data_IF_446446134560
#
_entry.id   IF_446446134560
#
_cell.length_a   1.000
_cell.length_b   1.000
_cell.length_c   1.000
_cell.angle_alpha   90.00
_cell.angle_beta   90.00
_cell.angle_gamma   90.00
#
_symmetry.space_group_name_H-M   'P 1'
#
loop_
_entity.id
_entity.type
_entity.pdbx_description
1 polymer ?
#
# COMPACT_ATOMS: atom_id res chain seq x y z
N UNK A 1 33.77 -0.30 1.92
CA UNK A 1 33.17 -0.40 3.51
C UNK A 1 31.95 -1.58 2.99
N UNK A 2 31.56 -2.30 4.09
CA UNK A 2 30.43 -2.89 3.85
C UNK A 2 29.22 -2.05 4.44
N UNK A 3 28.59 -2.34 3.28
CA UNK A 3 27.16 -1.82 3.20
C UNK A 3 26.58 -2.58 4.41
N UNK A 4 26.37 -2.77 5.97
CA UNK A 4 25.80 -3.23 6.54
C UNK A 4 25.10 -2.83 7.96
N UNK A 5 24.24 -2.73 8.30
CA UNK A 5 23.24 -2.55 9.32
C UNK A 5 23.94 -3.29 10.38
N UNK A 6 24.75 -1.89 11.94
CA UNK A 6 24.93 -2.76 12.83
C UNK A 6 24.42 -2.16 13.82
N UNK A 7 23.58 -3.04 14.63
CA UNK A 7 23.40 -2.99 15.94
C UNK A 7 24.77 -2.99 16.98
N UNK A 8 24.96 -1.93 17.96
CA UNK A 8 25.83 -1.84 18.84
C UNK A 8 24.60 -2.46 20.22
N UNK A 9 25.62 -3.41 21.39
CA UNK A 9 24.47 -3.26 22.59
C UNK A 9 25.81 -2.79 23.71
N UNK A 10 25.09 -1.83 24.57
CA UNK A 10 26.15 -1.78 25.63
C UNK A 10 25.69 -1.70 26.97
N UNK A 11 26.25 -1.65 28.10
CA UNK A 11 25.38 -0.92 29.65
C UNK A 11 26.21 -0.17 30.31
N UNK A 12 28.05 0.18 29.56
CA UNK A 12 28.40 1.04 30.15
C UNK A 12 28.64 2.36 29.74
N UNK A 13 28.99 3.03 30.81
CA UNK A 13 29.85 4.65 30.02
C UNK A 13 30.85 4.85 29.16
N UNK A 14 31.53 3.51 28.64
CA UNK A 14 32.42 3.45 27.62
C UNK A 14 31.88 3.30 26.45
N UNK A 15 30.27 2.41 26.34
CA UNK A 15 29.69 1.95 25.33
C UNK A 15 28.83 3.35 24.39
N UNK A 16 28.68 3.92 25.40
CA UNK A 16 27.84 5.28 24.48
C UNK A 16 28.50 5.92 23.16
N UNK A 17 29.69 5.88 23.58
CA UNK A 17 30.33 6.21 21.97
C UNK A 17 30.08 5.37 20.85
N UNK A 18 30.41 4.23 21.29
CA UNK A 18 29.70 2.98 20.32
C UNK A 18 28.79 2.58 20.02
N UNK A 19 27.90 3.09 20.87
CA UNK A 19 26.18 3.11 20.62
C UNK A 19 25.84 4.21 19.37
N UNK A 20 25.92 5.48 19.96
CA UNK A 20 25.76 6.60 18.88
C UNK A 20 26.05 6.16 17.44
N UNK A 21 27.12 5.87 17.44
CA UNK A 21 28.23 5.35 16.05
C UNK A 21 27.79 4.47 15.56
N UNK A 22 26.72 3.42 16.06
CA UNK A 22 26.06 2.51 15.13
C UNK A 22 24.71 2.88 15.04
N UNK A 23 24.28 1.75 13.68
CA UNK A 23 22.71 2.27 13.17
C UNK A 23 21.72 1.93 14.20
N UNK A 24 22.23 1.03 15.21
CA UNK A 24 21.37 0.95 16.12
C UNK A 24 21.62 0.85 17.67
N UNK A 25 21.76 1.97 18.36
CA UNK A 25 22.20 1.83 20.18
C UNK A 25 21.51 0.85 20.53
N UNK A 26 21.56 -0.10 21.55
CA UNK A 26 20.67 -1.15 22.24
C UNK A 26 21.41 -1.01 23.98
N UNK A 27 20.67 -1.07 24.90
CA UNK A 27 21.05 -0.58 26.26
C UNK A 27 20.32 -1.68 27.15
N UNK A 28 19.93 -1.79 28.37
CA UNK A 28 19.18 -2.47 28.68
C UNK A 28 18.73 -1.75 30.33
N UNK A 29 17.58 -1.98 30.91
CA UNK A 29 17.30 -1.23 31.67
C UNK A 29 17.90 -1.15 33.07
N UNK A 30 18.79 -1.80 33.66
CA UNK A 30 19.95 -1.65 34.47
C UNK A 30 21.07 -1.30 34.17
N UNK A 31 21.46 -0.48 32.90
CA UNK A 31 22.23 0.02 32.63
C UNK A 31 22.67 1.76 33.21
N UNK A 32 23.96 2.26 33.18
CA UNK A 32 23.67 3.59 33.97
C UNK A 32 23.42 4.80 32.84
N UNK A 33 22.92 5.67 33.34
CA UNK A 33 21.79 6.74 32.62
C UNK A 33 22.19 7.14 31.18
N UNK A 34 24.04 7.36 31.51
CA UNK A 34 24.41 7.60 29.98
C UNK A 34 24.47 6.40 28.71
N UNK A 35 24.21 5.28 28.96
CA UNK A 35 24.40 4.15 28.09
C UNK A 35 22.97 4.26 28.09
N UNK A 36 21.69 3.74 28.31
CA UNK A 36 20.51 4.45 28.18
C UNK A 36 20.28 5.52 27.24
N UNK A 37 20.73 6.75 27.68
CA UNK A 37 20.61 8.48 26.90
C UNK A 37 20.94 7.80 25.20
N UNK A 38 21.69 7.29 25.21
CA UNK A 38 22.68 6.55 23.87
C UNK A 38 22.17 5.63 23.13
N UNK A 39 21.05 4.87 23.81
CA UNK A 39 20.66 3.90 22.93
C UNK A 39 19.08 4.52 22.19
N UNK A 40 19.20 3.98 21.15
CA UNK A 40 17.41 3.74 20.56
C UNK A 40 16.74 2.70 21.04
N UNK A 41 16.84 1.37 21.71
CA UNK A 41 16.11 0.37 22.07
C UNK A 41 17.13 0.49 23.77
N UNK A 42 15.80 0.62 24.62
CA UNK A 42 16.19 -0.24 25.97
C UNK A 42 15.34 -1.35 26.18
N UNK A 43 15.78 -2.78 26.29
CA UNK A 43 15.60 -4.22 26.57
C UNK A 43 15.28 -3.97 28.16
N UNK A 44 14.02 -4.25 28.79
CA UNK A 44 13.73 -4.05 29.91
C UNK A 44 13.80 -5.18 30.73
N UNK A 45 14.54 -6.73 30.36
CA UNK A 45 15.40 -7.93 30.63
C UNK A 45 16.68 -7.93 30.00
N UNK A 46 17.22 -8.18 30.97
CA UNK A 46 18.80 -8.08 30.37
C UNK A 46 19.39 -9.53 29.89
N UNK A 47 18.42 -10.04 28.54
CA UNK A 47 18.38 -11.28 28.07
C UNK A 47 18.94 -11.60 26.74
N UNK A 48 19.30 -11.81 26.08
CA UNK A 48 19.77 -12.05 24.51
C UNK A 48 18.68 -12.65 24.12
N UNK A 49 18.02 -13.65 24.72
CA UNK A 49 16.65 -14.00 23.72
C UNK A 49 16.17 -13.39 23.50
N UNK A 50 15.69 -12.12 24.74
CA UNK A 50 14.82 -10.73 24.19
C UNK A 50 14.83 -9.92 22.93
N UNK A 51 16.75 -10.17 22.63
CA UNK A 51 17.23 -9.47 21.55
C UNK A 51 16.50 -10.35 20.79
N UNK A 52 16.89 -11.69 20.21
CA UNK A 52 17.12 -12.16 19.00
C UNK A 52 15.33 -12.25 18.99
N UNK A 53 14.62 -12.52 19.62
CA UNK A 53 12.58 -12.39 19.49
C UNK A 53 12.64 -10.97 19.21
N UNK A 54 13.03 -9.83 18.96
CA UNK A 54 12.92 -8.87 18.94
C UNK A 54 13.55 -8.44 17.26
N UNK A 55 14.66 -8.99 17.28
CA UNK A 55 14.72 -9.04 15.77
C UNK A 55 13.98 -9.84 14.82
N UNK A 56 13.72 -11.19 15.06
CA UNK A 56 12.62 -12.01 14.36
C UNK A 56 11.44 -11.09 14.17
N UNK A 57 10.47 -10.60 14.89
CA UNK A 57 9.64 -9.83 15.45
C UNK A 57 9.49 -8.37 14.36
N UNK A 58 10.79 -7.78 14.81
CA UNK A 58 11.10 -6.65 13.46
C UNK A 58 11.16 -7.18 12.20
N UNK A 59 11.76 -8.56 11.90
CA UNK A 59 11.65 -8.75 10.09
C UNK A 59 10.49 -8.86 9.99
N UNK A 60 9.72 -9.58 10.92
CA UNK A 60 7.98 -10.12 10.23
C UNK A 60 7.37 -8.82 10.18
N UNK A 61 6.95 -7.68 10.96
CA UNK A 61 6.75 -5.88 11.12
C UNK A 61 7.06 -5.70 9.49
N UNK A 62 8.47 -6.12 9.10
CA UNK A 62 9.19 -5.34 8.32
C UNK A 62 8.54 -6.39 7.05
N UNK A 63 8.18 -7.41 7.22
CA UNK A 63 7.78 -8.11 5.65
C UNK A 63 6.35 -7.78 5.68
N UNK A 64 5.30 -7.15 6.85
CA UNK A 64 3.91 -7.30 6.70
C UNK A 64 4.05 -5.56 5.93
N UNK A 65 4.53 -4.98 6.14
CA UNK A 65 5.54 -3.41 5.87
C UNK A 65 5.51 -3.34 4.64
N UNK A 66 6.03 -4.30 4.02
CA UNK A 66 6.28 -4.43 2.48
C UNK A 66 5.19 -4.86 1.84
N UNK A 67 4.52 -5.81 2.49
CA UNK A 67 2.92 -6.64 1.54
C UNK A 67 2.61 -5.50 1.22
N UNK A 68 1.78 -4.10 2.79
CA UNK A 68 1.24 -3.40 2.87
C UNK A 68 1.70 -2.31 1.50
N UNK A 69 2.82 -1.69 1.12
CA UNK A 69 3.52 -1.19 0.20
C UNK A 69 3.34 -1.78 -0.65
N UNK A 70 3.30 -2.55 -1.21
CA UNK A 70 3.32 -3.41 -2.97
C UNK A 70 1.71 -3.51 -3.07
N UNK A 71 1.29 -3.52 -2.01
CA UNK A 71 -0.48 -3.88 -2.74
C UNK A 71 -0.80 -2.07 -3.01
N UNK A 72 -0.70 -1.32 -1.93
CA UNK A 72 -1.37 -0.05 -1.58
C UNK A 72 -1.05 0.72 -3.24
N UNK A 73 0.67 0.66 -3.42
CA UNK A 73 1.31 1.28 -4.34
C UNK A 73 0.49 0.89 -5.95
N UNK A 74 1.00 -0.77 -5.68
CA UNK A 74 0.25 -1.11 -7.44
C UNK A 74 -0.99 -0.87 -7.54
N UNK A 75 -2.10 -0.93 -6.40
CA UNK A 75 -3.98 -0.95 -6.23
C UNK A 75 -4.20 0.74 -6.68
N UNK A 76 -2.80 1.97 -6.27
CA UNK A 76 -3.00 3.18 -6.65
C UNK A 76 -2.44 3.51 -7.99
N UNK A 77 -2.04 2.97 -8.43
CA UNK A 77 -1.14 2.93 -9.93
C UNK A 77 -1.63 2.80 -10.81
N UNK A 78 -2.69 1.17 -10.50
CA UNK A 78 -3.98 0.60 -11.57
C UNK A 78 -4.96 1.58 -11.56
N UNK A 79 -5.77 2.23 -10.24
CA UNK A 79 -6.83 3.16 -10.25
C UNK A 79 -6.43 4.58 -10.97
N UNK A 80 -5.19 4.68 -11.13
CA UNK A 80 -4.76 6.40 -11.42
C UNK A 80 -4.43 6.02 -12.89
N UNK A 81 -3.68 4.47 -14.00
CA UNK A 81 -4.17 4.64 -14.79
C UNK A 81 -5.31 4.11 -15.64
N UNK A 82 -6.24 3.63 -14.88
CA UNK A 82 -7.38 3.17 -15.60
C UNK A 82 -8.69 4.64 -15.36
N UNK A 83 -8.47 5.39 -14.29
CA UNK A 83 -9.16 6.75 -14.65
C UNK A 83 -8.43 7.53 -15.94
N UNK A 84 -6.91 7.40 -15.80
CA UNK A 84 -6.52 8.18 -17.03
C UNK A 84 -6.47 7.67 -18.35
N UNK A 85 -6.61 6.38 -18.19
CA UNK A 85 -8.09 5.76 -20.23
C UNK A 85 -8.68 6.45 -20.00
N UNK A 86 -9.74 6.06 -18.96
CA UNK A 86 -11.11 6.14 -18.88
C UNK A 86 -11.18 7.77 -19.63
N UNK A 87 -10.55 8.28 -18.90
CA UNK A 87 -10.81 9.87 -18.89
C UNK A 87 -10.18 10.31 -20.62
N UNK A 88 -9.56 9.74 -21.10
CA UNK A 88 -9.56 9.89 -22.84
C UNK A 88 -10.67 9.45 -23.80
N UNK A 89 -11.41 8.77 -23.06
CA UNK A 89 -12.19 7.78 -24.10
C UNK A 89 -14.35 8.32 -23.70
N UNK A 90 -13.67 8.58 -22.48
CA UNK A 90 -15.10 9.01 -21.75
C UNK A 90 -16.04 10.56 -21.90
N UNK A 91 -17.08 11.00 -22.42
CA UNK A 91 -17.59 12.23 -22.48
C UNK A 91 -17.50 12.59 -20.80
N UNK A 92 -17.63 11.71 -20.04
CA UNK A 92 -17.80 12.03 -18.47
C UNK A 92 -16.56 11.83 -17.87
N UNK A 93 -16.33 12.14 -16.49
CA UNK A 93 -16.11 11.61 -15.14
C UNK A 93 -16.58 9.93 -14.66
N UNK A 94 -15.50 9.32 -14.87
CA UNK A 94 -15.48 7.53 -14.68
C UNK A 94 -15.89 7.48 -13.37
N UNK A 95 -15.34 8.22 -12.48
CA UNK A 95 -16.04 7.82 -10.82
C UNK A 95 -15.93 9.33 -10.32
N UNK A 96 -16.70 9.72 -9.67
CA UNK A 96 -16.89 10.94 -8.44
C UNK A 96 -16.01 10.83 -7.52
N UNK A 97 -15.59 11.94 -7.24
CA UNK A 97 -14.77 12.44 -5.66
C UNK A 97 -15.28 11.91 -4.83
N UNK A 98 -16.26 11.73 -4.35
CA UNK A 98 -16.74 11.05 -3.35
C UNK A 98 -16.96 9.30 -3.61
N UNK A 99 -16.81 8.62 -4.73
CA UNK A 99 -16.82 7.47 -4.70
C UNK A 99 -14.99 7.10 -4.51
N UNK A 100 -14.45 8.21 -5.31
CA UNK A 100 -12.87 7.88 -4.75
C UNK A 100 -12.28 7.72 -3.28
N UNK A 101 -13.36 8.74 -2.41
CA UNK A 101 -12.59 8.73 -1.31
C UNK A 101 -13.36 7.26 -0.49
N UNK A 102 -14.68 7.21 -0.91
CA UNK A 102 -14.99 5.67 -0.34
C UNK A 102 -14.15 4.43 -0.36
N UNK A 103 -13.92 4.41 -1.96
CA UNK A 103 -13.32 3.60 -1.92
C UNK A 103 -11.61 3.43 -1.21
N UNK A 104 -11.09 4.26 -1.13
CA UNK A 104 -9.54 4.46 -0.16
C UNK A 104 -10.53 4.53 1.26
N UNK A 105 -11.07 4.58 1.44
CA UNK A 105 -11.61 4.72 3.23
C UNK A 105 -11.96 3.00 2.94
N UNK A 106 -12.47 2.54 2.17
CA UNK A 106 -12.59 0.62 2.27
C UNK A 106 -11.25 0.04 2.67
N UNK A 107 -10.56 0.12 1.39
CA UNK A 107 -9.45 -0.13 1.15
C UNK A 107 -8.84 -0.19 2.17
N UNK A 108 -8.27 0.72 3.48
CA UNK A 108 -7.66 1.32 4.04
C UNK A 108 -8.09 0.40 5.40
N UNK A 109 -9.16 -0.12 5.42
CA UNK A 109 -9.79 -0.94 6.58
C UNK A 109 -9.85 -2.05 6.09
N UNK A 110 -9.56 -2.30 4.60
CA UNK A 110 -9.21 -4.46 5.04
C UNK A 110 -7.69 -4.03 5.48
N UNK A 111 -6.91 -3.21 4.99
CA UNK A 111 -5.36 -3.00 5.49
C UNK A 111 -4.97 -3.14 6.47
N UNK A 112 -5.70 -2.53 7.25
CA UNK A 112 -5.93 -2.81 9.12
C UNK A 112 -5.32 -4.12 9.24
N UNK A 113 -6.08 -5.50 8.84
CA UNK A 113 -5.94 -6.45 9.00
C UNK A 113 -4.24 -7.05 8.57
N UNK A 114 -3.06 -6.43 7.97
CA UNK A 114 -2.19 -6.64 7.56
C UNK A 114 -0.96 -6.42 8.44
N UNK A 115 -1.27 -6.10 9.27
CA UNK A 115 -0.13 -6.15 10.98
C UNK A 115 -0.69 -7.32 11.19
N UNK A 116 -1.53 -7.85 11.42
CA UNK A 116 -1.53 -9.53 11.99
C UNK A 116 -1.31 -10.85 10.76
N UNK A 117 -1.22 -10.36 9.83
CA UNK A 117 -0.82 -11.59 8.50
C UNK A 117 0.47 -11.98 8.87
N UNK A 118 0.68 -13.58 8.73
CA UNK A 118 1.87 -14.23 8.81
C UNK A 118 2.93 -13.92 7.94
N UNK A 119 4.24 -13.67 8.10
CA UNK A 119 5.15 -14.15 7.01
C UNK A 119 6.37 -15.28 7.62
N UNK A 120 6.19 -16.15 6.28
CA UNK A 120 7.48 -17.53 6.28
C UNK A 120 8.12 -17.18 7.48
N UNK A 121 8.80 -18.63 7.63
CA UNK A 121 10.08 -18.45 9.03
C UNK A 121 11.59 -18.49 7.81
N UNK A 122 10.74 -18.71 6.17
CA UNK A 122 11.99 -18.66 5.79
C UNK A 122 12.38 -17.11 5.38
N UNK A 123 11.45 -16.23 4.91
CA UNK A 123 11.43 -15.02 4.80
C UNK A 123 12.58 -14.49 6.02
N UNK A 124 12.50 -14.67 7.18
CA UNK A 124 12.62 -13.90 8.31
C UNK A 124 13.55 -14.42 9.13
N UNK A 125 13.94 -15.82 8.35
CA UNK A 125 15.57 -16.30 8.53
C UNK A 125 16.85 -15.38 7.99
N UNK A 126 16.93 -14.38 6.83
CA UNK A 126 17.80 -13.57 6.54
C UNK A 126 17.49 -12.28 6.85
N UNK A 127 18.22 -11.61 7.32
CA UNK A 127 18.38 -9.85 6.75
C UNK A 127 17.91 -9.34 5.77
N UNK A 128 16.72 -8.17 5.36
CA UNK A 128 16.70 -7.82 4.32
C UNK A 128 17.00 -6.75 4.23
N UNK A 129 17.42 -5.67 3.23
CA UNK A 129 17.30 -4.22 3.13
C UNK A 129 16.29 -3.84 2.34
N UNK A 130 16.09 -2.41 2.43
CA UNK A 130 15.09 -1.99 1.86
C UNK A 130 15.26 -1.80 0.11
N UNK A 131 14.25 -2.38 -0.27
CA UNK A 131 14.85 -2.31 -1.98
C UNK A 131 13.18 -1.74 -2.82
N UNK A 132 13.22 -0.49 -3.29
CA UNK A 132 12.53 0.24 -4.11
C UNK A 132 12.41 -0.48 -5.19
N UNK A 133 13.21 -0.73 -6.03
CA UNK A 133 13.42 -1.59 -7.25
C UNK A 133 11.99 -2.40 -7.53
N UNK A 134 12.13 -3.53 -6.24
CA UNK A 134 11.07 -4.61 -6.26
C UNK A 134 9.90 -3.87 -5.89
N UNK A 135 9.75 -2.90 -5.42
CA UNK A 135 8.06 -2.21 -5.33
C UNK A 135 7.80 -1.80 -6.84
N UNK A 136 9.08 -1.22 -7.18
CA UNK A 136 8.65 -0.28 -8.61
C UNK A 136 8.17 -1.43 -9.21
N UNK A 137 8.97 -2.62 -9.37
CA UNK A 137 8.32 -3.81 -10.46
C UNK A 137 7.07 -4.18 -9.94
N UNK A 138 7.17 -4.70 -8.69
CA UNK A 138 5.60 -5.19 -8.71
C UNK A 138 4.81 -4.01 -9.00
N UNK A 139 4.94 -3.04 -8.91
CA UNK A 139 3.89 -1.68 -9.41
C UNK A 139 3.71 -1.52 -10.98
N UNK A 140 4.79 -1.77 -11.17
CA UNK A 140 4.45 -1.92 -12.79
C UNK A 140 4.17 -3.21 -13.35
N UNK A 141 4.28 -4.05 -13.12
CA UNK A 141 3.59 -5.75 -13.10
C UNK A 141 2.47 -5.69 -13.00
N UNK A 142 1.77 -5.25 -11.92
CA UNK A 142 0.39 -5.68 -11.58
C UNK A 142 -0.35 -4.58 -11.34
N UNK A 143 -0.19 -3.64 -11.87
CA UNK A 143 -1.07 -2.48 -11.61
C UNK A 143 -1.74 -2.72 -12.82
N UNK A 144 -1.08 -2.65 -14.34
CA UNK A 144 -1.64 -2.70 -15.80
C UNK A 144 -2.62 -3.70 -15.70
N UNK A 145 -2.07 -4.82 -14.74
CA UNK A 145 -3.30 -6.29 -15.33
C UNK A 145 -4.96 -5.77 -13.99
N UNK A 146 -4.43 -4.76 -12.86
CA UNK A 146 -6.13 -4.04 -12.70
C UNK A 146 -6.50 -3.32 -13.25
N UNK A 147 -5.46 -3.04 -14.33
CA UNK A 147 -6.46 -1.45 -15.23
C UNK A 147 -7.16 -2.42 -16.45
N UNK A 148 -6.63 -3.40 -16.66
CA UNK A 148 -6.94 -4.53 -17.94
C UNK A 148 -8.30 -5.07 -17.71
N UNK A 149 -8.52 -4.99 -16.29
CA UNK A 149 -10.20 -5.34 -15.95
C UNK A 149 -10.85 -4.25 -16.17
N UNK A 150 -10.43 -3.38 -15.24
CA UNK A 150 -11.03 -1.80 -15.36
C UNK A 150 -11.59 -1.39 -17.03
N UNK A 151 -11.03 -1.68 -17.93
CA UNK A 151 -10.80 -1.28 -19.28
C UNK A 151 -12.09 -2.21 -19.46
N UNK A 152 -12.21 -3.50 -19.62
CA UNK A 152 -13.13 -4.44 -20.14
C UNK A 152 -14.27 -3.80 -19.53
N UNK A 153 -14.67 -3.75 -18.01
CA UNK A 153 -15.57 -3.60 -17.75
C UNK A 153 -16.01 -1.60 -17.65
N UNK A 154 -15.26 -1.23 -18.22
CA UNK A 154 -15.67 0.38 -18.91
C UNK A 154 -16.39 0.05 -20.28
N UNK A 155 -15.75 -1.30 -21.05
CA UNK A 155 -16.43 -1.10 -22.48
C UNK A 155 -17.54 -1.78 -22.34
N UNK A 156 -17.84 -3.03 -20.77
CA UNK A 156 -19.06 -3.60 -20.87
C UNK A 156 -19.82 -2.23 -20.36
N UNK A 157 -19.66 -1.44 -19.46
CA UNK A 157 -20.98 -0.82 -18.97
C UNK A 157 -21.13 0.17 -20.17
N UNK A 158 -20.13 1.18 -20.76
CA UNK A 158 -20.54 1.88 -21.77
C UNK A 158 -21.40 1.73 -23.02
N UNK A 159 -21.38 -0.33 -23.85
CA UNK A 159 -21.58 -0.32 -24.93
C UNK A 159 -22.29 -1.45 -24.67
N UNK A 160 -23.02 -1.78 -23.30
CA UNK A 160 -24.25 -2.85 -23.11
C UNK A 160 -24.88 -2.68 -21.45
N UNK A 161 -24.38 -2.32 -20.63
CA UNK A 161 -25.21 -2.20 -19.65
C UNK A 161 -25.89 -0.83 -19.63
N UNK A 162 -24.95 0.02 -19.42
CA UNK A 162 -25.83 1.44 -19.54
C UNK A 162 -27.12 1.76 -20.54
N UNK A 163 -26.31 1.55 -21.95
CA UNK A 163 -27.37 1.48 -23.26
C UNK A 163 -28.68 0.38 -22.60
N UNK A 164 -28.76 -0.22 -22.20
CA UNK A 164 -29.77 -1.58 -22.06
C UNK A 164 -30.34 -0.90 -20.59
N UNK A 165 -30.12 -0.15 -19.92
CA UNK A 165 -30.72 0.04 -18.83
C UNK A 165 -30.98 1.74 -19.01
N UNK A 166 -31.14 2.15 -20.05
CA UNK A 166 -31.73 3.65 -20.40
C UNK A 166 -32.31 3.62 -21.40
N UNK A 167 -32.36 2.53 -22.70
CA UNK A 167 -32.76 2.17 -23.31
C UNK A 167 -32.37 3.36 -24.65
N UNK A 168 -31.05 3.90 -24.23
CA UNK A 168 -30.37 4.42 -25.50
C UNK A 168 -29.03 4.90 -25.43
N UNK A 169 -28.58 4.73 -26.38
CA UNK A 169 -27.13 4.88 -26.20
C UNK A 169 -26.38 6.53 -25.92
N UNK A 170 -25.19 6.39 -25.48
CA UNK A 170 -24.95 7.75 -25.11
C UNK A 170 -24.80 8.53 -26.70
N UNK A 171 -24.35 8.51 -27.81
CA UNK A 171 -24.49 9.42 -28.82
C UNK A 171 -25.79 9.62 -29.65
N UNK A 172 -26.97 8.60 -29.03
CA UNK A 172 -28.76 9.14 -29.55
C UNK A 172 -28.64 10.20 -28.03
N UNK A 173 -28.04 9.62 -26.84
CA UNK A 173 -29.17 10.55 -25.49
C UNK A 173 -28.00 12.34 -26.10
N UNK A 174 -27.18 12.22 -26.59
CA UNK A 174 -26.52 13.26 -27.04
C UNK A 174 -26.91 13.78 -28.37
N UNK A 175 -27.26 13.26 -29.21
CA UNK A 175 -27.59 13.84 -29.94
C UNK A 175 -29.20 14.20 -30.24
N UNK A 176 -29.99 13.72 -29.11
CA UNK A 176 -31.52 14.37 -29.01
C UNK A 176 -30.65 15.19 -27.99
N UNK A 177 -30.03 16.09 -27.04
CA UNK A 177 -29.75 16.87 -26.06
C UNK A 177 -30.53 16.55 -25.05
N UNK A 178 -30.59 14.86 -24.90
CA UNK A 178 -31.22 14.85 -23.42
C UNK A 178 -29.97 14.73 -22.21
N UNK A 179 -30.32 16.05 -21.34
CA UNK A 179 -29.55 15.74 -20.33
C UNK A 179 -29.81 15.23 -19.02
N UNK A 180 -30.88 14.42 -18.77
CA UNK A 180 -31.26 14.06 -17.97
C UNK A 180 -30.96 12.63 -18.27
N UNK A 181 -31.14 12.14 -19.51
CA UNK A 181 -30.91 11.15 -19.74
C UNK A 181 -29.70 10.10 -19.62
N UNK A 182 -28.47 11.38 -20.42
CA UNK A 182 -27.11 11.71 -20.11
C UNK A 182 -26.27 11.62 -18.46
N UNK A 183 -27.02 12.14 -17.86
CA UNK A 183 -26.90 12.59 -16.44
C UNK A 183 -27.40 10.82 -16.03
N UNK A 184 -28.13 10.34 -16.04
CA UNK A 184 -28.42 8.93 -15.75
C UNK A 184 -27.49 8.21 -15.96
N UNK A 185 -27.29 8.17 -17.36
CA UNK A 185 -26.10 7.08 -17.65
C UNK A 185 -24.86 7.10 -17.47
N UNK A 186 -24.31 8.41 -16.98
CA UNK A 186 -22.76 8.62 -16.76
C UNK A 186 -23.21 8.11 -14.84
N UNK A 187 -24.35 8.20 -14.27
CA UNK A 187 -24.27 7.66 -13.06
C UNK A 187 -24.25 6.17 -12.65
N UNK A 188 -25.24 5.79 -13.24
CA UNK A 188 -25.37 4.41 -13.57
C UNK A 188 -23.73 3.46 -14.05
N UNK A 189 -22.88 4.30 -15.07
CA UNK A 189 -21.71 3.87 -15.05
C UNK A 189 -20.65 3.91 -14.17
N UNK A 190 -20.87 5.08 -13.24
CA UNK A 190 -20.13 5.69 -12.09
C UNK A 190 -20.55 4.57 -11.30
N UNK A 191 -21.41 4.39 -10.88
CA UNK A 191 -22.17 3.07 -10.09
C UNK A 191 -21.54 2.11 -9.97
N UNK A 192 -21.80 1.59 -11.37
CA UNK A 192 -21.21 0.19 -11.77
C UNK A 192 -19.59 -0.19 -12.03
N UNK A 193 -18.98 0.73 -11.89
CA UNK A 193 -17.70 0.68 -11.88
C UNK A 193 -17.07 0.83 -9.88
N UNK A 194 -17.65 1.51 -9.20
CA UNK A 194 -17.56 1.52 -8.01
C UNK A 194 -17.99 0.28 -7.62
N UNK A 195 -19.24 -0.29 -7.94
CA UNK A 195 -19.32 -1.61 -6.94
C UNK A 195 -18.56 -2.97 -7.82
N UNK A 196 -17.68 -2.47 -8.72
CA UNK A 196 -16.33 -3.57 -9.68
C UNK A 196 -15.26 -3.32 -8.80
N UNK A 197 -14.90 -2.12 -8.69
CA UNK A 197 -13.76 -2.17 -7.94
C UNK A 197 -13.45 -2.22 -6.43
#
# INVERSE_FOLDING_TARGET
MLDRTVGFMGDGINDAAAMRASDCGISVDSAVDIAKESADIILLQKDLGVLERGIIEGRRTYGNLLKYLKTTVSSNFGNVLSVTVASLFLPFLPMSALQLVLLSLVYEIVCIALPWDTVDDAWTARPRAWDAASIKGFMLELGPVSSLFDIVTFAALFFVVCPAAVDASWSELAAAGDVAGMATFAALFQSGWFVES
#
